data_IF_454718586139
#
_entry.id   IF_454718586139
#
_cell.length_a   1.000
_cell.length_b   1.000
_cell.length_c   1.000
_cell.angle_alpha   90.00
_cell.angle_beta   90.00
_cell.angle_gamma   90.00
#
_symmetry.space_group_name_H-M   'P 1'
#
loop_
_entity.id
_entity.type
_entity.pdbx_description
1 polymer ?
#
# COMPACT_ATOMS: atom_id res chain seq x y z
N UNK A 1 5.18 -7.19 1.89
CA UNK A 1 5.74 -7.53 3.17
C UNK A 1 6.68 -6.87 4.02
N UNK A 2 7.87 -6.53 2.72
CA UNK A 2 8.73 -5.32 2.93
C UNK A 2 8.08 -3.86 3.73
N UNK A 3 7.03 -2.97 2.87
CA UNK A 3 5.98 -2.39 3.54
C UNK A 3 5.63 -2.23 5.46
N UNK A 4 5.28 -3.56 5.17
CA UNK A 4 4.65 -3.99 6.85
C UNK A 4 5.72 -3.62 7.96
N UNK A 5 6.86 -4.34 7.16
CA UNK A 5 7.99 -4.36 8.16
C UNK A 5 8.84 -3.16 8.23
N UNK A 6 9.06 -2.18 7.39
CA UNK A 6 9.05 -0.64 7.49
C UNK A 6 8.18 -0.08 8.32
N UNK A 7 6.91 -0.39 8.47
CA UNK A 7 5.39 0.57 8.93
C UNK A 7 5.58 0.18 10.31
N UNK A 8 6.30 -1.36 10.75
CA UNK A 8 6.40 -1.78 12.04
C UNK A 8 7.66 -0.95 12.53
N UNK A 9 9.24 -0.71 11.85
CA UNK A 9 10.11 -0.36 12.47
C UNK A 9 9.76 1.31 12.53
N UNK A 10 8.79 1.92 11.78
CA UNK A 10 8.29 3.44 12.11
C UNK A 10 7.73 3.46 13.19
N UNK A 11 6.62 2.50 13.75
CA UNK A 11 6.13 2.50 14.91
C UNK A 11 6.47 1.79 16.19
N UNK A 12 7.74 1.23 15.76
CA UNK A 12 8.51 0.39 17.17
C UNK A 12 9.82 1.11 17.13
N UNK A 13 10.11 2.56 17.53
CA UNK A 13 11.57 2.90 16.81
C UNK A 13 12.78 2.13 17.89
N UNK A 14 12.51 1.75 18.47
CA UNK A 14 13.80 0.79 19.65
C UNK A 14 14.23 -0.17 18.48
N UNK A 15 13.65 -0.52 17.66
CA UNK A 15 14.04 -2.11 16.90
C UNK A 15 15.00 -1.27 15.77
N UNK A 16 14.41 -0.20 15.38
CA UNK A 16 14.76 0.80 14.07
C UNK A 16 16.30 0.93 14.96
N UNK A 17 16.41 1.82 16.15
CA UNK A 17 17.40 2.51 16.31
C UNK A 17 18.76 1.09 16.59
N UNK A 18 18.00 0.20 17.51
CA UNK A 18 19.10 -0.79 17.75
C UNK A 18 19.52 -1.92 16.64
N UNK A 19 18.86 -1.72 15.65
CA UNK A 19 19.52 -2.48 14.41
C UNK A 19 20.34 -1.45 13.58
N UNK A 20 20.22 -0.08 13.77
CA UNK A 20 21.04 1.17 13.03
C UNK A 20 22.41 0.64 13.66
N UNK A 21 22.05 0.50 15.25
CA UNK A 21 23.30 0.31 16.27
C UNK A 21 24.06 -0.85 15.82
N UNK A 22 23.72 -2.18 15.68
CA UNK A 22 23.99 -3.17 15.46
C UNK A 22 24.70 -2.76 13.96
N UNK A 23 24.10 -2.60 13.01
CA UNK A 23 24.64 -2.02 11.74
C UNK A 23 26.18 -1.23 11.72
N UNK A 24 25.88 -0.27 12.67
CA UNK A 24 27.29 0.74 12.63
C UNK A 24 28.58 -0.09 13.27
N UNK A 25 27.70 -0.76 14.51
CA UNK A 25 29.09 -1.54 14.98
C UNK A 25 29.82 -2.44 14.15
N UNK A 26 29.06 -3.99 13.40
CA UNK A 26 29.72 -4.44 12.07
C UNK A 26 30.37 -3.80 11.06
N UNK A 27 29.53 -2.51 10.77
CA UNK A 27 30.51 -1.69 9.48
C UNK A 27 31.53 -1.16 10.18
N UNK A 28 31.68 -0.70 11.27
CA UNK A 28 33.21 -0.39 11.84
C UNK A 28 34.21 -1.43 12.25
N UNK A 29 33.56 -2.72 12.56
CA UNK A 29 34.28 -4.10 12.84
C UNK A 29 35.18 -4.52 11.31
N UNK A 30 34.39 -4.29 10.45
CA UNK A 30 34.70 -4.79 9.09
C UNK A 30 35.76 -2.92 8.34
N UNK A 31 35.21 -2.14 8.83
CA UNK A 31 36.34 -0.59 8.53
C UNK A 31 37.84 -1.11 9.37
N UNK A 32 37.58 -1.32 10.50
CA UNK A 32 38.81 -1.76 11.39
C UNK A 32 39.09 -2.84 11.24
N UNK A 33 38.98 -4.11 10.68
CA UNK A 33 39.54 -5.32 9.87
C UNK A 33 40.39 -5.09 8.84
N UNK A 34 39.73 -3.70 7.66
CA UNK A 34 40.57 -3.76 6.42
C UNK A 34 41.33 -2.40 6.97
N UNK A 35 41.77 -1.51 7.45
CA UNK A 35 42.46 -0.55 7.86
C UNK A 35 43.59 -1.19 8.52
N UNK A 36 43.58 -1.68 10.21
CA UNK A 36 44.22 -2.09 10.81
C UNK A 36 44.56 -3.21 10.83
N UNK A 37 45.87 -3.76 10.54
CA UNK A 37 46.35 -5.39 10.55
C UNK A 37 46.36 -5.95 11.81
N UNK A 38 45.08 -5.72 12.27
CA UNK A 38 44.83 -6.56 13.45
C UNK A 38 45.20 -7.92 13.85
N UNK A 39 45.39 -8.72 14.18
CA UNK A 39 45.57 -10.30 14.64
C UNK A 39 44.82 -11.22 15.51
N UNK A 40 44.32 -12.20 15.07
CA UNK A 40 43.12 -12.59 14.78
C UNK A 40 42.31 -13.36 15.52
N UNK A 41 42.69 -13.19 17.34
CA UNK A 41 41.71 -13.65 17.79
C UNK A 41 41.04 -12.66 18.70
N UNK A 42 41.55 -11.49 19.22
CA UNK A 42 40.42 -10.41 19.52
C UNK A 42 39.05 -9.57 18.76
N UNK A 43 39.94 -9.91 17.38
CA UNK A 43 38.33 -9.55 16.34
C UNK A 43 37.40 -10.47 16.13
N UNK A 44 38.26 -12.18 16.39
CA UNK A 44 37.22 -13.39 15.93
C UNK A 44 36.08 -13.22 17.12
N UNK A 45 36.70 -13.00 18.27
CA UNK A 45 35.85 -13.17 19.53
C UNK A 45 35.13 -11.41 19.60
N UNK A 46 35.10 -10.33 19.24
CA UNK A 46 34.17 -9.34 18.97
C UNK A 46 33.43 -9.76 17.63
N UNK A 47 33.85 -10.57 16.45
CA UNK A 47 32.91 -10.87 15.38
C UNK A 47 31.85 -11.76 16.12
N UNK A 48 32.16 -13.01 17.24
CA UNK A 48 31.25 -13.71 17.50
C UNK A 48 30.15 -13.14 18.19
N UNK A 49 30.56 -12.44 18.91
CA UNK A 49 29.97 -11.36 20.35
C UNK A 49 28.64 -10.54 19.19
N UNK A 50 29.16 -9.69 18.17
CA UNK A 50 28.19 -8.87 16.86
C UNK A 50 27.56 -10.11 16.91
N UNK A 51 27.80 -11.00 15.93
CA UNK A 51 27.03 -11.92 15.24
C UNK A 51 25.57 -12.45 16.55
N UNK A 52 26.45 -13.12 17.83
CA UNK A 52 25.55 -13.71 18.71
C UNK A 52 24.44 -12.12 19.04
N UNK A 53 25.04 -10.60 19.05
CA UNK A 53 23.50 -9.80 19.55
C UNK A 53 23.02 -9.83 17.75
N UNK A 54 22.79 -9.63 17.14
CA UNK A 54 22.83 -9.71 15.25
C UNK A 54 21.71 -10.92 15.31
N UNK A 55 21.66 -12.21 16.12
CA UNK A 55 20.48 -13.49 16.12
C UNK A 55 19.96 -12.93 17.26
N UNK A 56 20.21 -12.28 18.43
CA UNK A 56 19.42 -12.09 19.29
C UNK A 56 18.19 -10.80 18.71
N UNK A 57 18.64 -9.62 18.14
CA UNK A 57 17.90 -9.22 17.24
C UNK A 57 17.17 -9.71 16.60
N UNK A 58 17.45 -10.34 15.61
CA UNK A 58 17.00 -10.98 14.61
C UNK A 58 15.48 -11.56 15.41
N UNK A 59 15.58 -12.69 16.36
CA UNK A 59 14.61 -13.87 17.29
C UNK A 59 13.95 -12.46 18.10
N UNK A 60 13.98 -11.82 18.52
CA UNK A 60 13.60 -10.27 19.40
C UNK A 60 12.44 -9.49 18.75
N UNK A 61 13.13 -9.56 17.35
CA UNK A 61 12.18 -8.76 16.13
C UNK A 61 11.54 -10.02 15.50
N UNK A 62 11.54 -10.71 15.43
CA UNK A 62 10.63 -12.28 14.82
C UNK A 62 9.69 -12.59 15.59
N UNK A 63 9.82 -12.49 17.56
CA UNK A 63 8.57 -12.99 17.89
C UNK A 63 7.51 -11.27 18.18
N UNK A 64 8.46 -10.33 18.50
CA UNK A 64 7.24 -9.14 18.49
C UNK A 64 6.88 -8.86 17.40
N UNK A 65 7.21 -8.57 15.82
CA UNK A 65 6.58 -8.76 14.83
C UNK A 65 5.76 -10.22 14.45
N UNK A 66 5.78 -10.95 14.49
CA UNK A 66 4.69 -11.89 14.07
C UNK A 66 3.47 -12.11 15.11
N UNK A 67 4.04 -12.03 16.48
CA UNK A 67 2.80 -11.91 17.43
C UNK A 67 1.88 -10.73 16.95
N UNK A 68 2.15 -9.21 16.56
CA UNK A 68 1.24 -8.71 16.30
C UNK A 68 0.95 -7.79 15.07
N UNK A 69 1.49 -8.66 13.56
CA UNK A 69 1.40 -8.63 12.52
C UNK A 69 0.07 -8.32 11.68
N UNK A 70 -0.95 -8.66 12.44
CA UNK A 70 -2.17 -8.10 11.78
C UNK A 70 -2.39 -6.76 12.14
N UNK A 71 -2.21 -6.39 13.87
CA UNK A 71 -2.73 -5.34 13.88
C UNK A 71 -2.04 -4.27 13.11
N UNK A 72 -0.24 -4.65 13.09
CA UNK A 72 0.22 -3.40 11.99
C UNK A 72 -0.08 -3.38 10.44
N UNK A 73 -0.78 -4.93 10.07
CA UNK A 73 -1.21 -4.61 8.94
C UNK A 73 -2.53 -3.61 8.80
N UNK A 74 -3.31 -3.95 9.68
CA UNK A 74 -4.72 -2.97 9.77
C UNK A 74 -4.62 -1.73 9.81
N UNK A 75 -3.30 -1.35 11.05
CA UNK A 75 -3.07 -0.08 10.68
C UNK A 75 -2.16 0.84 9.46
N UNK A 76 -1.60 0.17 9.00
CA UNK A 76 -0.62 0.30 8.09
C UNK A 76 -2.08 0.56 6.59
N UNK A 77 -2.86 -0.01 6.50
CA UNK A 77 -4.13 0.22 5.73
C UNK A 77 -4.77 1.22 6.10
N UNK A 78 -5.07 1.27 7.28
CA UNK A 78 -5.77 2.74 7.69
C UNK A 78 -5.11 3.82 7.47
N UNK A 79 -3.55 4.16 7.46
CA UNK A 79 -2.85 5.31 7.08
C UNK A 79 -2.92 5.52 5.69
N UNK A 80 -2.71 4.31 5.02
CA UNK A 80 -2.66 4.12 3.47
C UNK A 80 -4.22 5.12 3.09
N UNK A 81 -5.28 4.48 3.47
CA UNK A 81 -6.02 4.95 3.00
C UNK A 81 -6.69 6.27 3.08
N UNK A 82 -6.17 7.34 4.27
CA UNK A 82 -6.16 8.67 4.46
C UNK A 82 -5.25 8.91 3.78
N UNK A 83 -3.86 8.69 3.97
CA UNK A 83 -2.66 9.15 2.41
C UNK A 83 -3.19 8.89 1.24
N UNK A 84 -3.85 8.33 0.51
CA UNK A 84 -4.62 8.36 -0.60
C UNK A 84 -6.29 9.76 -0.75
N UNK A 85 -6.60 9.59 0.21
CA UNK A 85 -7.75 10.63 0.63
C UNK A 85 -7.07 12.00 0.69
N UNK A 86 -6.59 12.39 1.36
CA UNK A 86 -5.67 13.66 1.11
C UNK A 86 -4.77 13.74 -0.40
N UNK A 87 -4.11 12.80 -0.99
CA UNK A 87 -3.42 12.97 -2.57
C UNK A 87 -4.86 13.28 -3.22
N UNK A 88 -6.22 12.67 -3.19
CA UNK A 88 -6.70 13.23 -4.29
C UNK A 88 -7.26 14.28 -3.76
N UNK A 89 -7.71 14.78 -2.81
CA UNK A 89 -8.49 16.41 -2.42
C UNK A 89 -7.43 17.21 -2.44
N UNK A 90 -6.25 17.14 -2.45
CA UNK A 90 -5.31 18.45 -1.90
C UNK A 90 -4.38 18.10 -3.66
N UNK A 91 -4.14 17.36 -4.42
CA UNK A 91 -3.45 17.29 -5.05
C UNK A 91 -3.87 17.24 -6.80
N UNK A 92 -5.24 16.54 -6.56
CA UNK A 92 -6.01 16.26 -7.54
C UNK A 92 -7.54 17.29 -7.66
N UNK A 93 -7.43 17.99 -6.50
CA UNK A 93 -8.65 19.11 -6.66
C UNK A 93 -10.03 19.01 -7.28
N UNK A 94 -10.24 17.87 -6.82
CA UNK A 94 -11.64 17.11 -7.28
C UNK A 94 -12.63 17.31 -5.94
N UNK A 95 -13.43 17.84 -6.11
CA UNK A 95 -14.65 18.38 -5.03
C UNK A 95 -15.30 17.00 -5.04
N UNK A 96 -15.44 17.24 -3.38
CA UNK A 96 -15.80 16.24 -2.69
C UNK A 96 -17.06 15.42 -3.24
N UNK A 97 -18.12 16.39 -3.48
CA UNK A 97 -19.52 15.42 -4.51
C UNK A 97 -18.69 15.15 -5.56
N UNK A 98 -18.13 14.61 -5.99
CA UNK A 98 -17.66 14.01 -7.60
C UNK A 98 -17.01 12.90 -7.04
N UNK A 99 -16.06 12.47 -6.40
CA UNK A 99 -15.54 11.62 -6.23
C UNK A 99 -15.45 9.83 -5.70
N UNK A 100 -15.10 9.36 -5.96
CA UNK A 100 -15.06 7.95 -5.10
C UNK A 100 -14.90 7.80 -3.62
N UNK A 101 -14.74 9.18 -2.81
CA UNK A 101 -14.98 9.15 -1.48
C UNK A 101 -15.93 8.88 -1.24
N UNK A 102 -17.58 9.73 -1.63
CA UNK A 102 -18.82 8.95 -0.87
C UNK A 102 -18.96 7.89 -0.94
N UNK A 103 -18.65 7.12 -2.25
CA UNK A 103 -19.05 5.66 -2.02
C UNK A 103 -17.83 5.00 -1.03
N UNK A 104 -16.73 5.37 -0.83
CA UNK A 104 -15.39 4.83 -0.43
C UNK A 104 -15.61 5.07 0.84
N UNK A 105 -16.36 6.41 1.58
CA UNK A 105 -17.20 6.10 2.89
C UNK A 105 -18.32 5.56 3.12
N UNK A 106 -19.34 5.33 2.36
CA UNK A 106 -20.67 4.41 2.60
C UNK A 106 -19.59 2.96 2.78
N UNK A 107 -18.10 2.99 2.16
CA UNK A 107 -18.32 1.32 2.73
C UNK A 107 -17.08 0.96 3.93
N UNK A 108 -16.71 2.46 4.51
CA UNK A 108 -16.44 2.62 5.76
C UNK A 108 -17.16 2.44 6.97
N UNK A 109 -18.59 2.68 6.60
CA UNK A 109 -19.64 3.06 7.51
C UNK A 109 -19.73 1.81 7.52
N UNK A 110 -19.98 1.26 6.46
CA UNK A 110 -20.93 -0.53 6.43
C UNK A 110 -19.87 -1.33 6.94
N UNK A 111 -18.81 -1.44 6.95
CA UNK A 111 -17.60 -2.25 7.54
C UNK A 111 -17.67 -1.30 8.94
N UNK A 112 -17.86 -0.81 9.35
CA UNK A 112 -17.88 -0.09 10.78
C UNK A 112 -19.31 -0.63 11.24
N UNK A 113 -20.52 -1.02 10.46
CA UNK A 113 -21.67 -1.08 11.06
C UNK A 113 -21.74 -2.57 11.63
N UNK A 114 -21.12 -3.15 10.47
CA UNK A 114 -21.50 -4.72 10.36
C UNK A 114 -20.65 -5.65 10.85
N UNK A 115 -19.06 -5.52 10.68
CA UNK A 115 -18.07 -5.95 11.46
C UNK A 115 -17.38 -5.24 12.31
N UNK A 116 -17.08 -6.08 13.62
CA UNK A 116 -15.79 -5.75 14.28
C UNK A 116 -14.49 -5.25 13.55
N UNK A 117 -14.22 -3.78 14.02
CA UNK A 117 -12.81 -3.29 13.60
C UNK A 117 -11.67 -3.89 13.29
N UNK A 118 -11.44 -5.05 13.65
CA UNK A 118 -10.65 -5.89 14.07
C UNK A 118 -10.58 -7.67 12.81
N UNK A 119 -12.12 -7.64 12.59
CA UNK A 119 -12.74 -8.54 11.74
C UNK A 119 -11.50 -8.69 10.53
N UNK A 120 -11.28 -10.15 10.24
CA UNK A 120 -10.50 -11.00 8.93
C UNK A 120 -11.09 -10.01 7.51
N UNK A 121 -12.69 -9.70 7.69
CA UNK A 121 -13.67 -8.90 6.41
C UNK A 121 -13.20 -7.62 6.50
N UNK A 122 -13.19 -6.86 7.65
CA UNK A 122 -12.78 -5.67 7.63
C UNK A 122 -11.72 -5.61 6.97
N UNK A 123 -10.66 -6.30 7.38
CA UNK A 123 -9.21 -5.90 6.74
C UNK A 123 -9.16 -6.49 5.34
N UNK A 124 -9.92 -7.52 4.83
CA UNK A 124 -9.84 -8.06 3.17
C UNK A 124 -10.34 -7.06 1.96
N UNK A 125 -11.79 -5.93 2.91
CA UNK A 125 -12.58 -5.35 2.50
C UNK A 125 -11.20 -4.07 2.32
N UNK A 126 -10.61 -3.30 3.56
CA UNK A 126 -10.01 -2.08 3.40
C UNK A 126 -8.94 -2.42 2.10
N UNK A 127 -8.67 -3.51 2.55
CA UNK A 127 -7.29 -3.76 1.43
C UNK A 127 -7.56 -3.56 0.40
N UNK A 128 -9.03 -4.47 -0.35
CA UNK A 128 -9.81 -4.13 -1.67
C UNK A 128 -9.98 -2.67 -2.01
N UNK A 129 -10.62 -1.93 -1.09
CA UNK A 129 -10.68 -0.26 -0.93
C UNK A 129 -9.44 0.18 -1.25
N UNK A 130 -8.18 0.30 -0.95
CA UNK A 130 -7.04 0.06 -0.93
C UNK A 130 -6.46 0.50 -2.63
N UNK A 131 -6.78 -0.91 -2.75
CA UNK A 131 -6.37 -1.45 -4.14
C UNK A 131 -6.80 -0.56 -5.60
N UNK A 132 -8.51 -0.39 -5.07
CA UNK A 132 -9.07 0.22 -6.13
C UNK A 132 -8.59 1.55 -5.91
N UNK A 133 -8.00 2.60 -5.27
CA UNK A 133 -7.70 3.82 -4.94
C UNK A 133 -6.85 4.31 -5.54
N UNK A 134 -5.74 2.88 -5.40
CA UNK A 134 -4.44 2.96 -5.68
C UNK A 134 -4.43 3.24 -7.14
N UNK A 135 -5.40 2.52 -8.33
CA UNK A 135 -5.55 2.01 -9.79
C UNK A 135 -5.94 3.56 -9.67
N UNK A 136 -7.32 4.37 -9.18
CA UNK A 136 -8.03 5.57 -9.90
C UNK A 136 -6.91 6.76 -9.63
N UNK A 137 -6.16 7.02 -8.35
CA UNK A 137 -5.15 8.21 -8.32
C UNK A 137 -4.36 8.00 -9.36
N UNK A 138 -3.56 6.47 -9.56
CA UNK A 138 -2.61 6.40 -10.68
C UNK A 138 -3.31 6.89 -11.86
N UNK A 139 -4.61 6.43 -12.52
CA UNK A 139 -4.75 7.07 -13.62
C UNK A 139 -5.14 8.34 -13.93
N UNK A 140 -5.64 9.52 -12.47
CA UNK A 140 -5.58 10.70 -12.27
C UNK A 140 -4.25 11.76 -12.51
N UNK A 141 -3.27 10.62 -11.94
CA UNK A 141 -1.81 10.68 -12.24
C UNK A 141 -1.67 10.78 -13.95
N UNK A 142 -1.65 10.02 -14.11
CA UNK A 142 -1.63 9.74 -15.63
C UNK A 142 -2.30 10.91 -16.54
N UNK A 143 -3.28 11.09 -16.10
CA UNK A 143 -4.40 11.93 -17.02
C UNK A 143 -3.39 13.29 -16.42
N UNK A 144 -3.44 13.98 -15.23
CA UNK A 144 -2.77 14.82 -15.33
C UNK A 144 -0.99 15.20 -16.34
N UNK A 145 -0.91 13.96 -16.39
CA UNK A 145 0.18 14.11 -17.35
C UNK A 145 0.53 14.04 -18.68
N UNK A 146 -0.90 13.30 -19.48
CA UNK A 146 -1.43 13.20 -20.82
C UNK A 146 -2.05 14.87 -20.81
N UNK A 147 -2.15 15.45 -19.85
CA UNK A 147 -3.21 16.55 -19.88
C UNK A 147 -2.08 17.67 -20.55
N UNK A 148 -1.03 17.85 -19.54
CA UNK A 148 0.49 18.62 -19.54
C UNK A 148 1.18 18.03 -21.09
N UNK A 149 1.04 17.04 -21.53
CA UNK A 149 1.70 16.84 -22.60
C UNK A 149 0.75 17.35 -23.98
N UNK A 150 -0.64 17.52 -23.79
CA UNK A 150 -1.39 17.96 -25.13
C UNK A 150 -1.20 19.41 -24.79
N UNK A 151 -1.25 20.57 -23.51
CA UNK A 151 -1.27 21.44 -23.75
C UNK A 151 0.39 22.16 -24.32
N UNK A 152 1.56 21.21 -24.41
CA UNK A 152 2.69 21.47 -25.14
C UNK A 152 2.49 20.98 -26.30
N UNK A 153 1.73 20.15 -26.99
CA UNK A 153 1.92 20.04 -28.41
C UNK A 153 0.92 20.43 -29.26
N UNK A 154 1.96 20.78 -30.76
CA UNK A 154 0.87 21.52 -31.86
C UNK A 154 0.74 20.40 -32.90
N UNK A 155 0.63 19.18 -32.67
CA UNK A 155 0.98 17.92 -33.47
C UNK A 155 -0.71 17.30 -33.43
N UNK A 156 -1.05 17.20 -34.32
CA UNK A 156 -2.65 16.89 -34.38
C UNK A 156 -2.74 15.69 -34.61
N UNK A 157 -1.85 14.65 -35.31
CA UNK A 157 -2.17 13.40 -34.89
C UNK A 157 -1.75 12.93 -33.35
N UNK A 158 -0.56 13.61 -32.89
CA UNK A 158 -0.50 13.20 -31.33
C UNK A 158 -1.34 14.02 -30.33
N UNK A 159 -2.12 14.98 -30.48
CA UNK A 159 -3.20 15.10 -30.31
C UNK A 159 -4.35 14.14 -29.86
N UNK A 160 -4.83 13.91 -31.16
CA UNK A 160 -5.63 12.66 -31.47
C UNK A 160 -5.31 11.42 -30.22
N UNK A 161 -4.37 10.89 -30.50
CA UNK A 161 -4.09 9.64 -29.60
C UNK A 161 -3.83 10.18 -28.50
N UNK A 162 -3.14 11.61 -27.63
CA UNK A 162 -3.24 12.28 -26.22
C UNK A 162 -4.89 11.69 -25.55
N UNK A 163 -5.52 12.28 -26.59
CA UNK A 163 -7.22 12.50 -26.39
C UNK A 163 -7.88 11.24 -25.96
N UNK A 164 -7.81 9.91 -26.92
CA UNK A 164 -7.69 8.62 -26.36
C UNK A 164 -7.42 8.26 -25.89
N UNK A 165 -6.48 8.30 -25.24
CA UNK A 165 -5.51 7.98 -23.98
C UNK A 165 -6.10 8.41 -23.10
N UNK A 166 -6.57 9.44 -23.07
CA UNK A 166 -7.65 10.53 -21.56
C UNK A 166 -9.09 9.87 -21.53
N UNK A 167 -9.38 10.00 -22.77
CA UNK A 167 -10.59 9.09 -22.69
C UNK A 167 -11.00 7.48 -22.18
N UNK A 168 -9.70 7.00 -22.72
CA UNK A 168 -9.79 5.48 -22.04
C UNK A 168 -9.10 5.60 -20.60
N UNK A 169 -8.71 6.59 -20.04
CA UNK A 169 -8.48 6.83 -18.66
C UNK A 169 -9.67 6.87 -18.04
N UNK A 170 -10.80 7.62 -18.47
CA UNK A 170 -11.80 8.16 -17.55
C UNK A 170 -13.31 7.06 -17.92
N UNK A 171 -13.38 6.29 -18.82
CA UNK A 171 -13.63 5.17 -19.11
C UNK A 171 -13.20 3.96 -18.32
N UNK A 172 -12.21 3.83 -17.86
CA UNK A 172 -11.49 2.89 -16.86
C UNK A 172 -12.15 3.44 -15.47
N UNK A 173 -11.55 4.72 -15.03
CA UNK A 173 -12.68 5.21 -13.92
C UNK A 173 -13.73 4.81 -13.46
N UNK A 174 -14.52 5.43 -14.31
CA UNK A 174 -15.86 5.23 -14.21
C UNK A 174 -16.60 3.65 -14.43
N UNK A 175 -15.56 2.80 -14.66
CA UNK A 175 -15.72 1.06 -14.87
C UNK A 175 -15.48 1.07 -12.92
N UNK A 176 -14.25 1.52 -12.60
CA UNK A 176 -13.87 1.77 -11.19
C UNK A 176 -15.20 2.27 -10.16
N UNK A 177 -15.67 3.18 -10.77
CA UNK A 177 -16.50 3.33 -9.87
C UNK A 177 -17.84 3.04 -9.57
N UNK A 178 -18.28 2.52 -10.84
CA UNK A 178 -19.37 1.67 -11.08
C UNK A 178 -19.32 0.08 -9.95
N UNK A 179 -18.34 -0.37 -10.25
CA UNK A 179 -18.13 -1.83 -9.57
C UNK A 179 -17.78 -1.39 -7.73
N UNK A 180 -17.42 -0.35 -7.86
CA UNK A 180 -17.72 0.01 -6.17
C UNK A 180 -18.66 0.21 -5.80
N UNK A 181 -19.91 1.14 -6.34
CA UNK A 181 -21.16 0.72 -6.12
C UNK A 181 -21.79 -0.64 -6.38
N UNK A 182 -21.54 -1.73 -6.94
CA UNK A 182 -22.08 -2.84 -6.97
C UNK A 182 -21.93 -3.50 -5.84
N UNK A 183 -20.83 -2.93 -5.74
CA UNK A 183 -20.43 -3.84 -4.41
C UNK A 183 -20.29 -2.82 -2.99
N UNK A 184 -20.70 -1.84 -3.07
CA UNK A 184 -21.69 -1.31 -1.77
C UNK A 184 -22.98 -1.60 -1.63
N UNK A 185 -23.49 -1.87 -2.79
CA UNK A 185 -25.51 -2.42 -2.87
C UNK A 185 -25.24 -3.57 -2.53
N UNK A 186 -24.49 -4.87 -2.90
CA UNK A 186 -23.94 -5.94 -2.78
C UNK A 186 -23.96 -6.31 -1.13
N UNK A 187 -22.97 -5.64 -0.66
CA UNK A 187 -22.69 -5.86 0.78
C UNK A 187 -23.90 -5.07 1.39
N UNK A 188 -24.50 -3.53 1.26
CA UNK A 188 -25.71 -3.55 1.84
C UNK A 188 -26.74 -4.25 1.76
N UNK A 189 -26.93 -5.29 0.76
CA UNK A 189 -28.03 -6.31 0.70
C UNK A 189 -28.32 -7.56 1.62
N UNK A 190 -28.91 -7.16 2.56
CA UNK A 190 -28.39 -8.01 3.76
C UNK A 190 -29.52 -8.98 3.62
N UNK A 191 -27.74 -10.41 3.36
CA UNK A 191 -28.05 -11.94 4.43
C UNK A 191 -26.90 -12.81 3.84
N UNK A 192 -25.67 -11.96 3.83
CA UNK A 192 -24.40 -12.72 3.18
C UNK A 192 -24.10 -13.73 4.44
N UNK A 193 -23.78 -15.08 3.84
CA UNK A 193 -22.94 -15.78 4.24
C UNK A 193 -21.40 -15.80 4.42
N UNK A 194 -20.38 -16.03 4.85
CA UNK A 194 -19.20 -15.45 4.36
C UNK A 194 -18.20 -15.97 2.81
N UNK A 195 -19.21 -17.08 2.57
CA UNK A 195 -19.09 -17.56 0.83
C UNK A 195 -18.92 -16.19 -0.07
N UNK A 196 -20.44 -15.98 0.28
CA UNK A 196 -20.81 -14.55 -1.05
C UNK A 196 -19.57 -13.39 -1.14
N UNK A 197 -19.56 -13.34 0.52
CA UNK A 197 -18.33 -11.72 0.34
C UNK A 197 -16.78 -12.06 -0.29
N UNK A 198 -16.95 -13.22 -0.27
CA UNK A 198 -15.59 -13.95 -0.68
C UNK A 198 -15.68 -14.25 -2.52
N UNK A 199 -16.50 -14.23 -2.57
CA UNK A 199 -17.20 -14.49 -4.04
C UNK A 199 -16.51 -12.74 -4.95
N UNK A 200 -17.59 -11.72 -4.39
CA UNK A 200 -17.44 -10.78 -4.62
C UNK A 200 -15.95 -10.20 -4.80
N UNK A 201 -15.61 -10.34 -3.24
CA UNK A 201 -14.59 -10.68 -3.25
C UNK A 201 -13.37 -10.41 -4.29
N UNK A 202 -13.21 -11.88 -4.62
CA UNK A 202 -12.66 -12.41 -6.27
C UNK A 202 -13.13 -11.74 -7.40
N UNK A 203 -14.07 -11.79 -7.62
CA UNK A 203 -14.46 -10.54 -8.96
C UNK A 203 -13.83 -9.35 -8.81
N UNK A 204 -14.02 -8.71 -7.64
CA UNK A 204 -13.46 -7.14 -7.67
C UNK A 204 -12.00 -7.37 -7.72
N UNK A 205 -11.46 -8.64 -7.01
CA UNK A 205 -9.81 -8.55 -7.26
C UNK A 205 -9.70 -8.92 -8.39
N UNK A 206 -10.17 -9.80 -9.61
CA UNK A 206 -9.73 -9.89 -10.92
C UNK A 206 -10.14 -8.89 -11.21
N UNK A 207 -11.35 -8.17 -11.84
CA UNK A 207 -11.48 -6.86 -12.42
C UNK A 207 -10.55 -5.84 -12.19
N UNK A 208 -9.86 -5.60 -11.04
CA UNK A 208 -8.68 -4.69 -11.09
C UNK A 208 -7.22 -5.08 -11.15
N UNK A 209 -7.70 -6.84 -11.52
CA UNK A 209 -5.72 -7.05 -12.23
C UNK A 209 -5.92 -7.22 -13.60
N UNK A 210 -7.12 -6.87 -14.28
CA UNK A 210 -7.78 -6.90 -15.74
C UNK A 210 -7.31 -5.50 -16.27
N UNK A 211 -7.79 -4.88 -15.35
CA UNK A 211 -7.13 -3.29 -15.77
C UNK A 211 -5.93 -3.04 -15.41
N UNK A 212 -5.27 -3.38 -14.24
CA UNK A 212 -3.82 -3.27 -14.07
C UNK A 212 -3.49 -3.65 -15.31
N UNK A 213 -3.46 -4.59 -16.24
CA UNK A 213 -2.73 -5.50 -17.39
C UNK A 213 -3.05 -4.85 -18.43
N UNK A 214 -4.47 -4.27 -18.40
CA UNK A 214 -4.45 -2.87 -19.81
C UNK A 214 -3.71 -1.42 -19.39
N UNK A 215 -3.43 -1.39 -18.72
CA UNK A 215 -2.01 -0.01 -18.60
C UNK A 215 -0.62 -0.91 -18.58
N UNK A 216 -0.50 -1.89 -19.34
CA UNK A 216 0.88 -2.74 -19.74
C UNK A 216 0.92 -3.18 -20.99
N UNK A 217 -0.19 -2.83 -21.85
CA UNK A 217 -0.17 -3.23 -23.34
C UNK A 217 -0.26 -1.77 -23.78
#
# INVERSE_FOLDING_TARGET
MFNIILYFLRKNQIFFYTFLLLFLLFYSYFLGFIMFDISDDFLKDLFFILITFLIFWILAFYFSFYKKRQNYTLGYEKEKFEFFKDAIINEYSLKENKNIFEKIESIKEFINRYFHKESLLTFKVLKLVNKTLSVYVNNLKQEKMVQKALSSTSNLEKIEILNLKIKNLQEQNSSLLNILDDYIVELGSKSFNDKEVVLLEYELKNTIELLKNREKK
#
